data_IF_481567200296
#
_entry.id   IF_481567200296
#
_cell.length_a   1.000
_cell.length_b   1.000
_cell.length_c   1.000
_cell.angle_alpha   90.00
_cell.angle_beta   90.00
_cell.angle_gamma   90.00
#
_symmetry.space_group_name_H-M   'P 1'
#
loop_
_entity.id
_entity.type
_entity.pdbx_description
1 polymer ?
#
# COMPACT_ATOMS: atom_id res chain seq x y z
N UNK A 1 -9.75 -3.69 5.83
CA UNK A 1 -9.58 -1.98 5.59
C UNK A 1 -8.44 -1.64 6.79
N UNK A 2 -7.68 -2.17 6.54
CA UNK A 2 -6.46 -1.23 7.07
C UNK A 2 -5.46 -0.36 7.44
N UNK A 3 -5.49 0.72 7.75
CA UNK A 3 -4.81 1.81 8.39
C UNK A 3 -5.06 2.61 9.58
N UNK A 4 -5.47 1.53 10.37
CA UNK A 4 -6.20 1.68 11.72
C UNK A 4 -5.11 1.66 13.08
N UNK A 5 -4.93 0.47 13.17
CA UNK A 5 -3.77 0.13 14.24
C UNK A 5 -2.22 0.93 14.49
N UNK A 6 -1.66 1.36 13.81
CA UNK A 6 -0.51 2.16 13.47
C UNK A 6 -0.79 3.30 12.95
N UNK A 7 -1.72 4.50 13.30
CA UNK A 7 -1.87 5.85 12.89
C UNK A 7 -0.34 6.32 12.41
N UNK A 8 -0.28 6.71 10.97
CA UNK A 8 0.82 7.19 10.84
C UNK A 8 1.59 8.15 12.17
N UNK A 9 2.65 8.12 12.21
CA UNK A 9 3.51 9.45 13.26
C UNK A 9 2.73 10.33 13.55
N UNK A 10 3.06 10.76 15.07
CA UNK A 10 1.75 11.82 15.69
C UNK A 10 2.27 13.48 14.59
N UNK A 11 2.84 13.61 13.39
CA UNK A 11 3.73 14.45 12.41
C UNK A 11 2.13 14.32 11.52
N UNK A 12 1.11 13.09 11.19
CA UNK A 12 0.09 13.26 10.01
C UNK A 12 -1.15 13.85 10.86
N UNK A 13 -1.33 15.54 10.47
CA UNK A 13 -2.36 16.29 10.93
C UNK A 13 -3.35 16.37 9.84
N UNK A 14 -3.24 14.75 8.84
CA UNK A 14 -4.16 14.86 7.93
C UNK A 14 -5.80 14.16 8.17
N UNK A 15 -6.85 14.65 7.53
CA UNK A 15 -8.29 14.08 7.51
C UNK A 15 -8.22 12.22 7.39
N UNK A 16 -8.65 11.95 8.57
CA UNK A 16 -9.07 10.71 8.68
C UNK A 16 -9.75 9.87 7.55
N UNK A 17 -8.97 8.66 7.18
CA UNK A 17 -9.86 8.21 5.85
C UNK A 17 -10.82 7.60 6.35
N UNK A 18 -12.07 7.87 6.01
CA UNK A 18 -13.61 7.08 6.33
C UNK A 18 -13.98 6.46 5.12
N UNK A 19 -14.84 5.16 5.19
CA UNK A 19 -15.10 4.35 4.53
C UNK A 19 -15.99 4.58 3.41
N UNK A 20 -16.89 5.44 3.63
CA UNK A 20 -17.86 6.88 2.63
C UNK A 20 -17.04 7.39 1.64
N UNK A 21 -16.14 8.65 1.82
CA UNK A 21 -14.79 8.55 1.63
C UNK A 21 -13.80 7.73 0.28
N UNK A 22 -13.94 6.99 0.79
CA UNK A 22 -13.01 5.72 0.26
C UNK A 22 -13.69 4.64 -1.00
N UNK A 23 -14.80 4.82 -0.71
CA UNK A 23 -15.76 4.40 -1.41
C UNK A 23 -15.99 5.06 -3.22
N UNK A 24 -16.54 6.73 -2.41
CA UNK A 24 -16.84 7.56 -3.56
C UNK A 24 -15.38 7.45 -4.17
N UNK A 25 -14.17 7.93 -4.03
CA UNK A 25 -12.54 7.84 -4.21
C UNK A 25 -12.27 6.90 -5.44
N UNK A 26 -12.91 5.17 -4.69
CA UNK A 26 -12.65 3.89 -5.89
C UNK A 26 -14.03 3.78 -6.99
N UNK A 27 -15.01 4.94 -7.08
CA UNK A 27 -16.48 4.26 -7.89
C UNK A 27 -16.65 2.99 -7.21
N UNK A 28 -16.74 2.70 -5.99
CA UNK A 28 -17.89 1.57 -5.01
C UNK A 28 -19.06 1.66 -5.14
N UNK A 29 -19.54 0.72 -6.03
CA UNK A 29 -21.48 0.73 -5.82
C UNK A 29 -21.85 -0.58 -5.59
N UNK A 30 -22.83 -0.53 -4.56
CA UNK A 30 -23.19 -1.92 -3.49
C UNK A 30 -23.84 -2.77 -4.72
N UNK A 31 -24.19 -2.53 -6.02
CA UNK A 31 -24.82 -3.65 -6.92
C UNK A 31 -23.41 -3.84 -7.87
N UNK A 32 -22.42 -3.35 -8.10
CA UNK A 32 -21.40 -4.04 -8.43
C UNK A 32 -19.89 -3.57 -7.97
N UNK A 33 -19.80 -3.79 -6.88
CA UNK A 33 -18.35 -3.08 -6.19
C UNK A 33 -17.70 -2.26 -6.68
N UNK A 34 -16.42 -2.14 -6.67
CA UNK A 34 -15.20 -1.74 -7.70
C UNK A 34 -14.66 -1.93 -8.72
N UNK A 35 -13.98 -1.60 -9.95
CA UNK A 35 -13.39 -2.34 -10.76
C UNK A 35 -11.99 -2.90 -9.91
N UNK A 36 -11.99 -4.04 -10.22
CA UNK A 36 -10.64 -4.79 -9.79
C UNK A 36 -9.75 -4.60 -11.01
N UNK A 37 -9.91 -4.51 -12.05
CA UNK A 37 -8.95 -4.48 -13.15
C UNK A 37 -8.60 -3.34 -14.26
N UNK A 38 -7.46 -2.34 -14.52
CA UNK A 38 -7.56 -1.44 -15.46
C UNK A 38 -8.23 -1.88 -16.66
N UNK A 39 -9.12 -1.12 -17.33
CA UNK A 39 -9.68 -1.04 -18.50
C UNK A 39 -10.06 0.13 -19.58
N UNK A 40 -8.34 -0.36 -20.32
CA UNK A 40 -8.82 1.28 -21.55
C UNK A 40 -10.13 1.67 -22.26
N UNK A 41 -10.89 1.00 -22.16
CA UNK A 41 -12.09 0.41 -23.23
C UNK A 41 -13.53 0.95 -22.21
N UNK A 42 -12.94 1.65 -20.81
CA UNK A 42 -14.32 1.89 -20.29
C UNK A 42 -13.92 3.55 -19.84
N UNK A 43 -14.92 4.38 -19.91
CA UNK A 43 -14.75 6.08 -19.77
C UNK A 43 -14.83 6.46 -18.34
N UNK A 44 -14.10 7.61 -18.26
CA UNK A 44 -13.85 8.03 -16.99
C UNK A 44 -13.14 7.71 -16.01
N UNK A 45 -13.75 7.72 -14.68
CA UNK A 45 -13.49 6.78 -12.98
C UNK A 45 -13.70 5.35 -13.32
N UNK A 46 -14.38 5.60 -14.86
CA UNK A 46 -14.46 3.61 -14.47
C UNK A 46 -13.18 3.06 -15.29
N UNK A 47 -12.03 3.38 -15.80
CA UNK A 47 -11.03 2.96 -16.78
C UNK A 47 -10.16 2.36 -15.27
N UNK A 48 -10.28 3.05 -14.33
CA UNK A 48 -9.14 2.54 -13.48
C UNK A 48 -9.35 0.86 -12.95
N UNK A 49 -8.27 0.80 -12.30
CA UNK A 49 -8.33 -0.39 -11.50
C UNK A 49 -8.81 -0.03 -9.58
N UNK A 50 -9.46 -0.82 -9.06
CA UNK A 50 -9.40 0.10 -6.75
C UNK A 50 -8.28 0.83 -7.04
N UNK A 51 -7.63 0.02 -7.22
CA UNK A 51 -5.90 1.02 -6.34
C UNK A 51 -5.43 1.75 -7.17
N UNK A 52 -5.67 1.88 -8.20
CA UNK A 52 -5.11 2.78 -8.87
C UNK A 52 -6.31 4.34 -8.49
N UNK A 53 -7.00 4.32 -8.06
CA UNK A 53 -8.20 5.60 -8.48
C UNK A 53 -7.78 5.79 -6.62
N UNK A 54 -7.73 4.70 -5.90
CA UNK A 54 -7.11 4.89 -4.13
C UNK A 54 -5.28 5.58 -4.48
N UNK A 55 -4.92 5.12 -5.23
CA UNK A 55 -3.60 5.60 -5.27
C UNK A 55 -3.77 7.37 -5.51
N UNK A 56 -4.26 7.62 -6.62
CA UNK A 56 -4.86 8.64 -7.18
C UNK A 56 -5.10 9.88 -6.19
N UNK A 57 -6.49 9.43 -5.42
CA UNK A 57 -6.90 9.87 -4.17
C UNK A 57 -6.64 10.17 -2.99
N UNK A 58 -5.57 9.09 -2.87
CA UNK A 58 -4.37 9.41 -1.72
C UNK A 58 -3.37 10.73 -1.97
N UNK A 59 -2.68 10.74 -3.18
CA UNK A 59 -1.86 11.45 -3.47
C UNK A 59 -2.38 12.79 -3.57
N UNK A 60 -3.51 13.17 -4.60
CA UNK A 60 -4.79 14.00 -4.41
C UNK A 60 -4.68 14.96 -2.93
N UNK A 61 -4.96 14.28 -1.87
CA UNK A 61 -5.03 14.65 -0.51
C UNK A 61 -4.09 14.87 0.46
N UNK A 62 -3.14 14.72 -0.07
CA UNK A 62 -1.47 14.96 0.49
C UNK A 62 -1.30 13.61 1.41
N UNK A 63 -1.62 12.19 1.51
CA UNK A 63 -1.80 11.18 2.36
C UNK A 63 -0.35 10.34 1.37
N UNK A 64 0.49 10.52 2.69
CA UNK A 64 2.21 10.10 2.57
C UNK A 64 2.16 8.68 1.94
N UNK A 65 1.44 7.76 1.64
CA UNK A 65 1.31 6.55 1.19
C UNK A 65 1.94 6.67 -0.37
N UNK A 66 3.11 5.59 -0.77
CA UNK A 66 2.87 4.94 -1.78
C UNK A 66 2.67 3.59 -2.11
N UNK A 67 2.45 3.22 -3.27
CA UNK A 67 1.27 2.39 -3.89
C UNK A 67 2.38 1.85 -4.82
N UNK A 68 2.73 1.16 -4.96
CA UNK A 68 3.50 -0.59 -5.85
C UNK A 68 2.55 -1.41 -6.13
N UNK A 69 3.12 -2.33 -7.49
CA UNK A 69 2.36 -3.71 -8.00
C UNK A 69 3.34 -4.82 -8.08
N UNK A 70 3.44 -6.11 -7.47
CA UNK A 70 4.44 -7.15 -7.49
C UNK A 70 3.45 -8.22 -8.20
N UNK A 71 4.06 -8.84 -8.77
CA UNK A 71 3.51 -10.66 -8.93
C UNK A 71 4.69 -11.51 -8.27
N UNK A 72 5.88 -11.04 -7.65
CA UNK A 72 6.95 -11.96 -6.41
C UNK A 72 6.52 -12.00 -5.35
N UNK A 73 6.34 -13.44 -5.06
CA UNK A 73 5.82 -13.79 -3.49
C UNK A 73 7.14 -13.60 -2.73
N UNK A 74 8.15 -13.09 -3.13
CA UNK A 74 9.30 -12.46 -2.55
C UNK A 74 9.31 -11.05 -2.21
N UNK A 75 8.45 -10.16 -2.93
CA UNK A 75 8.33 -9.12 -2.70
C UNK A 75 6.95 -8.61 -1.48
N UNK A 76 6.15 -9.77 -1.54
CA UNK A 76 5.13 -9.65 -0.75
C UNK A 76 5.61 -9.97 0.78
N UNK A 77 6.14 -11.13 0.35
CA UNK A 77 6.98 -11.59 1.91
C UNK A 77 7.53 -10.25 2.55
N UNK A 78 8.72 -9.72 2.09
CA UNK A 78 9.62 -8.48 1.99
C UNK A 78 8.79 -7.33 2.42
N UNK A 79 7.46 -7.13 1.86
CA UNK A 79 6.45 -5.87 2.75
C UNK A 79 6.01 -6.27 3.55
N UNK A 80 5.82 -7.79 3.84
CA UNK A 80 5.12 -8.01 5.24
C UNK A 80 5.63 -8.05 6.42
N UNK A 81 7.16 -8.33 6.18
CA UNK A 81 8.02 -8.10 7.07
C UNK A 81 8.42 -6.89 7.75
N UNK A 82 8.34 -6.37 6.86
CA UNK A 82 8.39 -4.55 7.01
C UNK A 82 7.34 -3.57 7.55
N UNK A 83 5.55 -4.51 8.03
CA UNK A 83 4.84 -4.28 8.34
C UNK A 83 4.08 -3.42 7.25
N UNK A 84 4.12 -3.04 5.82
CA UNK A 84 3.57 -2.44 4.87
C UNK A 84 2.14 -3.34 4.67
N UNK A 85 1.37 -2.40 4.15
CA UNK A 85 -0.22 -3.09 4.15
C UNK A 85 0.10 -3.68 2.18
N UNK A 86 -0.36 -4.64 2.70
CA UNK A 86 -0.78 -5.19 0.91
C UNK A 86 -1.88 -6.08 1.21
N UNK A 87 -2.28 -6.11 0.20
CA UNK A 87 -3.52 -6.35 -1.30
C UNK A 87 -3.49 -7.31 -1.94
N UNK A 88 -3.82 -8.33 -2.12
CA UNK A 88 -4.15 -9.14 -2.95
C UNK A 88 -5.05 -9.42 -4.18
N UNK A 89 -4.51 -8.85 -4.98
CA UNK A 89 -5.94 -8.92 -6.28
C UNK A 89 -5.99 -10.47 -7.13
N UNK A 90 -7.19 -10.91 -6.78
CA UNK A 90 -7.57 -12.60 -7.03
C UNK A 90 -8.71 -12.27 -8.15
N UNK A 91 -9.04 -13.03 -8.61
CA UNK A 91 -9.55 -13.64 -10.05
C UNK A 91 -11.37 -12.62 -9.08
N UNK A 92 -11.58 -11.62 -9.32
CA UNK A 92 -13.09 -10.84 -9.11
C UNK A 92 -13.11 -10.76 -7.59
N UNK A 93 -11.71 -10.31 -7.08
CA UNK A 93 -11.89 -10.17 -5.52
C UNK A 93 -10.45 -9.71 -5.45
N UNK A 94 -10.42 -8.35 -4.54
CA UNK A 94 -9.38 -7.56 -3.32
C UNK A 94 -9.22 -8.58 -2.13
N UNK A 95 -8.40 -8.69 -1.83
CA UNK A 95 -8.22 -9.19 -0.02
C UNK A 95 -7.32 -8.57 0.69
N UNK A 96 -7.37 -8.45 2.34
CA UNK A 96 -6.25 -7.51 2.79
C UNK A 96 -5.38 -9.10 3.27
N UNK A 97 -4.14 -8.38 3.41
CA UNK A 97 -3.11 -9.88 3.71
C UNK A 97 -2.92 -9.24 5.24
N UNK A 98 -3.87 -9.90 6.19
CA UNK A 98 -3.03 -9.59 7.95
C UNK A 98 -2.82 -10.52 8.51
N UNK A 99 -2.04 -11.81 8.19
CA UNK A 99 -0.96 -12.42 8.88
C UNK A 99 -0.21 -13.55 8.12
N UNK A 100 1.21 -13.94 8.15
CA UNK A 100 1.64 -14.96 7.74
C UNK A 100 2.50 -15.50 8.31
N UNK A 101 1.91 -16.97 8.27
CA UNK A 101 3.09 -17.70 9.08
C UNK A 101 3.86 -18.41 8.18
N UNK A 102 5.30 -18.50 8.17
CA UNK A 102 6.36 -19.55 7.79
C UNK A 102 6.12 -21.08 8.30
N UNK A 103 5.85 -21.61 7.13
CA UNK A 103 5.54 -23.32 7.56
C UNK A 103 6.84 -24.05 7.40
N UNK A 104 8.22 -23.47 6.60
CA UNK A 104 9.15 -24.35 6.16
C UNK A 104 9.36 -24.92 4.92
N UNK A 105 10.43 -25.01 4.41
CA UNK A 105 10.53 -25.29 3.13
C UNK A 105 10.00 -24.22 1.60
N UNK A 106 9.85 -23.11 1.93
CA UNK A 106 9.51 -22.10 1.23
C UNK A 106 7.96 -21.87 1.39
N UNK A 107 7.54 -22.41 1.76
CA UNK A 107 5.57 -22.47 2.52
C UNK A 107 5.79 -21.68 3.44
N UNK A 108 4.20 -21.10 3.17
CA UNK A 108 3.59 -20.25 4.19
C UNK A 108 2.08 -20.33 3.61
N UNK A 109 1.57 -20.13 5.54
CA UNK A 109 0.39 -19.81 5.38
C UNK A 109 -0.32 -18.46 5.60
N UNK A 110 -1.05 -17.94 5.24
CA UNK A 110 -1.82 -16.39 4.60
C UNK A 110 -3.19 -16.67 5.21
N UNK A 111 -3.16 -15.29 6.36
CA UNK A 111 -4.19 -14.73 7.04
C UNK A 111 -4.85 -13.54 5.77
N UNK A 112 -6.17 -13.90 5.34
CA UNK A 112 -6.41 -12.81 4.18
C UNK A 112 -8.27 -12.55 5.19
N UNK A 113 -7.92 -10.98 5.06
CA UNK A 113 -9.65 -10.39 5.75
C UNK A 113 -10.55 -10.30 4.21
N UNK A 114 -10.92 -10.13 4.38
CA UNK A 114 -12.29 -9.92 3.17
C UNK A 114 -13.68 -9.84 3.11
N UNK A 115 -14.44 -9.11 2.21
CA UNK A 115 -15.99 -8.38 2.46
C UNK A 115 -17.12 -9.55 1.84
N UNK A 116 -16.48 -10.58 2.02
CA UNK A 116 -17.56 -12.03 1.35
C UNK A 116 -18.72 -12.16 1.98
N UNK A 117 -18.95 -11.97 3.62
CA UNK A 117 -19.93 -11.94 4.26
C UNK A 117 -21.27 -10.38 4.26
N UNK A 118 -20.62 -9.49 3.22
CA UNK A 118 -21.31 -8.18 3.37
C UNK A 118 -22.84 -8.58 2.87
N UNK A 119 -23.33 -9.63 2.12
CA UNK A 119 -24.74 -9.77 1.72
C UNK A 119 -25.29 -10.10 2.79
N UNK A 120 -24.84 -11.15 4.13
CA UNK A 120 -25.46 -11.77 4.87
C UNK A 120 -25.46 -11.15 6.78
N UNK A 121 -23.77 -10.32 6.74
CA UNK A 121 -24.18 -8.86 7.02
C UNK A 121 -22.71 -8.08 7.20
N UNK A 122 -23.96 -7.03 6.86
CA UNK A 122 -23.74 -5.33 6.50
C UNK A 122 -22.66 -5.15 7.46
N UNK A 123 -21.12 -4.81 6.32
CA UNK A 123 -19.74 -4.34 6.97
C UNK A 123 -19.12 -5.52 8.11
N UNK A 124 -19.58 -7.01 7.30
CA UNK A 124 -19.14 -7.95 8.15
C UNK A 124 -17.55 -8.42 7.20
N UNK A 125 -16.10 -8.22 8.12
CA UNK A 125 -15.29 -8.79 7.34
C UNK A 125 -15.15 -10.48 8.15
N UNK A 126 -14.72 -11.61 6.60
CA UNK A 126 -14.45 -12.47 7.08
C UNK A 126 -12.70 -12.36 7.06
N UNK A 127 -12.36 -13.03 7.76
CA UNK A 127 -10.96 -13.90 7.83
C UNK A 127 -10.84 -15.08 7.34
N UNK A 128 -10.42 -15.58 6.00
CA UNK A 128 -9.96 -16.92 5.86
C UNK A 128 -8.48 -17.52 5.53
N UNK A 129 -7.93 -18.76 6.14
CA UNK A 129 -6.45 -18.72 5.87
C UNK A 129 -6.33 -19.96 4.60
N UNK A 130 -5.43 -19.49 3.71
CA UNK A 130 -4.60 -19.72 2.36
C UNK A 130 -3.68 -20.08 2.12
N UNK A 131 -3.12 -20.78 1.48
CA UNK A 131 -1.26 -21.58 1.19
C UNK A 131 -0.97 -21.45 0.51
N UNK A 132 0.40 -20.53 0.55
CA UNK A 132 1.72 -20.43 -0.69
C UNK A 132 2.61 -21.72 -0.64
N UNK A 133 2.54 -22.53 -1.57
CA UNK A 133 2.87 -23.73 -1.48
C UNK A 133 3.92 -24.14 -2.18
N UNK A 134 4.79 -22.98 -2.57
CA UNK A 134 6.15 -22.18 -2.90
C UNK A 134 6.02 -22.06 -4.65
N UNK A 135 4.82 -22.32 -4.81
CA UNK A 135 4.52 -21.69 -6.62
C UNK A 135 3.32 -21.12 -6.66
N UNK A 136 2.25 -21.47 -6.14
CA UNK A 136 0.36 -21.37 -6.24
C UNK A 136 0.21 -20.90 -4.63
N UNK A 137 -0.81 -20.22 -4.91
CA UNK A 137 -1.96 -20.03 -3.57
C UNK A 137 -2.79 -21.14 -3.84
N UNK A 138 -3.22 -21.80 -2.92
CA UNK A 138 -4.38 -22.76 -2.66
C UNK A 138 -5.07 -22.55 -1.52
N UNK A 139 -6.32 -22.91 -1.04
CA UNK A 139 -7.35 -22.91 0.30
C UNK A 139 -8.46 -22.09 -0.77
N UNK A 140 -8.72 -20.70 -0.45
CA UNK A 140 -10.36 -20.33 -0.28
C UNK A 140 -10.55 -20.51 -2.46
N UNK A 141 -11.58 -20.80 -2.30
CA UNK A 141 -12.09 -20.73 -4.03
C UNK A 141 -11.64 -19.73 -4.66
N UNK A 142 -11.56 -18.41 -3.81
CA UNK A 142 -11.29 -16.87 -5.09
C UNK A 142 -9.47 -16.82 -5.10
N UNK A 143 -8.70 -17.45 -4.70
CA UNK A 143 -7.03 -17.84 -4.47
C UNK A 143 -6.54 -18.11 -5.44
N UNK A 144 -7.16 -18.88 -6.74
CA UNK A 144 -7.04 -19.65 -8.06
C UNK A 144 -6.69 -18.28 -8.75
N UNK A 145 -6.75 -17.24 -8.87
CA UNK A 145 -6.56 -15.94 -9.80
C UNK A 145 -6.00 -15.25 -9.22
N UNK A 146 -4.86 -15.16 -8.18
CA UNK A 146 -3.64 -14.41 -8.16
C UNK A 146 -3.78 -13.61 -9.50
N UNK A 147 -3.64 -11.89 -9.68
CA UNK A 147 -2.87 -10.99 -10.41
C UNK A 147 -1.64 -10.51 -10.24
N UNK A 148 -1.55 -9.95 -9.17
CA UNK A 148 -0.68 -9.27 -8.78
C UNK A 148 -0.90 -8.61 -6.87
N UNK A 149 0.37 -8.78 -6.46
CA UNK A 149 -0.35 -7.52 -4.87
C UNK A 149 -0.19 -6.00 -5.05
N UNK A 150 -1.06 -5.34 -4.19
CA UNK A 150 -1.01 -3.71 -4.28
C UNK A 150 -0.25 -4.04 -3.12
N UNK A 151 1.22 -3.22 -2.76
CA UNK A 151 2.27 -2.96 -1.45
C UNK A 151 2.01 -1.42 -1.04
N UNK A 152 0.97 -1.25 -0.03
CA UNK A 152 0.87 0.28 0.62
C UNK A 152 1.83 0.66 1.31
N UNK A 153 3.00 1.90 1.28
CA UNK A 153 4.02 1.89 2.22
C UNK A 153 4.16 3.65 2.62
N UNK A 154 3.61 3.79 3.84
CA UNK A 154 3.80 5.02 4.50
C UNK A 154 5.19 5.67 4.59
N UNK A 155 5.06 6.46 3.80
CA UNK A 155 6.82 7.45 3.43
C UNK A 155 6.50 8.41 5.14
N UNK A 156 7.52 8.42 5.67
CA UNK A 156 7.58 9.39 6.64
C UNK A 156 7.62 10.91 5.95
N UNK A 157 6.73 12.03 6.50
CA UNK A 157 6.86 13.19 5.68
C UNK A 157 7.98 13.42 6.11
N UNK A 158 9.04 14.27 4.88
CA UNK A 158 10.61 14.76 5.34
C UNK A 158 10.46 15.84 6.23
N UNK A 159 10.71 15.82 7.49
CA UNK A 159 10.63 16.79 8.29
C UNK A 159 11.22 18.17 7.93
N UNK A 160 10.66 19.80 7.69
CA UNK A 160 10.76 20.57 7.51
C UNK A 160 12.20 21.14 7.45
N UNK A 161 13.19 20.07 8.41
CA UNK A 161 14.36 20.50 9.27
C UNK A 161 15.65 19.74 8.30
N UNK A 162 15.19 18.77 7.71
CA UNK A 162 16.06 17.84 6.61
C UNK A 162 16.86 18.43 5.15
N UNK A 163 15.75 19.59 4.93
CA UNK A 163 16.20 20.11 3.81
C UNK A 163 16.95 21.22 4.25
N UNK A 164 17.05 21.83 5.33
CA UNK A 164 17.80 23.30 6.43
C UNK A 164 19.45 22.65 5.99
N UNK A 165 19.89 21.29 6.71
CA UNK A 165 21.31 20.17 6.89
C UNK A 165 21.66 20.46 5.81
N UNK A 166 21.00 19.94 4.76
CA UNK A 166 21.19 19.91 3.56
C UNK A 166 21.93 20.69 2.48
N UNK A 167 21.71 22.10 3.11
CA UNK A 167 22.19 23.63 2.10
C UNK A 167 23.17 24.18 3.33
N UNK A 168 22.92 23.72 4.62
CA UNK A 168 24.29 24.08 5.38
C UNK A 168 25.54 23.60 5.37
N UNK A 169 25.89 22.64 4.92
CA UNK A 169 26.69 21.42 4.64
C UNK A 169 27.14 22.05 3.18
N UNK A 170 26.61 22.31 2.40
CA UNK A 170 27.46 22.85 0.59
C UNK A 170 27.58 24.07 1.61
N UNK A 171 27.34 25.34 2.17
CA UNK A 171 27.90 26.61 2.85
C UNK A 171 28.80 26.33 3.77
N UNK A 172 28.92 25.56 4.27
CA UNK A 172 30.57 25.16 5.30
C UNK A 172 31.39 24.30 3.89
N UNK A 173 31.40 23.23 3.15
CA UNK A 173 32.56 23.36 2.39
C UNK A 173 32.56 24.58 1.21
N UNK A 174 31.77 25.28 0.89
CA UNK A 174 32.31 26.53 0.25
C UNK A 174 32.88 27.30 0.99
N UNK A 175 33.01 27.98 2.28
CA UNK A 175 33.61 28.35 3.01
C UNK A 175 35.55 28.27 3.60
N UNK A 176 35.80 26.80 3.46
CA UNK A 176 36.86 25.74 4.01
C UNK A 176 37.47 25.75 2.18
N UNK A 177 37.08 26.49 1.15
CA UNK A 177 37.82 26.59 0.20
C UNK A 177 38.01 28.13 -0.10
N UNK A 178 37.86 29.29 0.76
CA UNK A 178 38.09 30.08 0.32
C UNK A 178 39.62 30.71 1.68
N UNK A 179 40.19 29.81 2.93
CA UNK A 179 40.96 30.27 3.39
C UNK A 179 41.80 29.70 3.04
N UNK A 180 42.27 28.97 2.56
CA UNK A 180 43.68 28.13 1.88
C UNK A 180 44.71 28.84 1.50
N UNK A 181 44.01 30.23 0.92
CA UNK A 181 45.12 31.11 -0.23
C UNK A 181 45.75 32.80 0.62
N UNK A 182 46.14 32.73 1.83
CA UNK A 182 47.29 33.65 2.16
C UNK A 182 48.30 32.70 2.64
N UNK A 183 49.35 32.70 2.00
CA UNK A 183 50.90 32.56 2.46
C UNK A 183 51.21 33.92 2.68
N UNK A 184 51.23 34.44 3.70
CA UNK A 184 52.55 35.56 4.01
C UNK A 184 53.80 35.43 3.40
N UNK A 185 54.18 36.80 2.99
CA UNK A 185 55.95 36.54 2.68
C UNK A 185 57.00 36.33 3.83
#
# INVERSE_FOLDING_TARGET
MFLKDKNPSPQWTGKALDIGTMKTATSWDASRGCWIFHNDARVGSSKNAFWEDKDAYMKANGYPVKTTTTTSFVDILAAMKAMKDVELELKGHTVSLVGMTDLGGGKYSLDIAHDADQSTNPGGTKVETITWDGTSFTGAKWVKGFNYAVIEMFMPIPEPGACVLALTAIACLAMRRRNSSIRPS
#
